data_IF_565679512076
#
_entry.id   IF_565679512076
#
_cell.length_a   1.000
_cell.length_b   1.000
_cell.length_c   1.000
_cell.angle_alpha   90.00
_cell.angle_beta   90.00
_cell.angle_gamma   90.00
#
_symmetry.space_group_name_H-M   'P 1'
#
loop_
_entity.id
_entity.type
_entity.pdbx_description
1 polymer ?
#
# COMPACT_ATOMS: atom_id res chain seq x y z
N UNK A 1 16.25 15.57 -5.19
CA UNK A 1 15.28 15.06 -6.28
C UNK A 1 14.87 13.72 -5.89
N UNK A 2 15.87 12.66 -5.47
CA UNK A 2 15.75 11.22 -5.30
C UNK A 2 14.15 10.97 -4.53
N UNK A 3 14.36 11.56 -3.40
CA UNK A 3 13.16 10.89 -2.48
C UNK A 3 12.03 11.61 -3.50
N UNK A 4 11.25 12.11 -4.01
CA UNK A 4 10.46 12.70 -4.28
C UNK A 4 9.97 11.44 -5.83
N UNK A 5 11.16 11.44 -6.70
CA UNK A 5 10.89 10.16 -7.35
C UNK A 5 10.71 8.73 -7.29
N UNK A 6 11.39 8.18 -5.63
CA UNK A 6 11.56 7.09 -5.23
C UNK A 6 9.91 7.07 -5.02
N UNK A 7 9.19 8.06 -4.27
CA UNK A 7 7.78 8.14 -3.59
C UNK A 7 7.09 7.71 -4.58
N UNK A 8 7.66 8.38 -6.17
CA UNK A 8 6.39 8.83 -7.15
C UNK A 8 6.22 7.34 -7.79
N UNK A 9 7.72 6.89 -7.66
CA UNK A 9 7.69 5.28 -8.61
C UNK A 9 6.94 4.04 -7.64
N UNK A 10 7.11 4.38 -6.21
CA UNK A 10 6.68 2.97 -5.45
C UNK A 10 5.10 3.34 -5.48
N UNK A 11 4.33 4.32 -5.20
CA UNK A 11 3.03 4.56 -5.38
C UNK A 11 2.51 4.29 -6.99
N UNK A 12 3.12 4.77 -7.93
CA UNK A 12 2.62 4.15 -9.17
C UNK A 12 2.56 2.85 -9.09
N UNK A 13 3.70 1.63 -8.35
CA UNK A 13 3.26 0.61 -8.08
C UNK A 13 2.31 0.18 -7.85
N UNK A 14 2.10 0.82 -6.40
CA UNK A 14 0.76 0.38 -5.89
C UNK A 14 -0.74 0.56 -6.56
N UNK A 15 -0.82 1.82 -7.27
CA UNK A 15 -2.09 1.59 -8.14
C UNK A 15 -2.08 1.23 -9.66
N UNK A 16 -0.83 0.92 -9.92
CA UNK A 16 -0.66 -0.44 -10.89
C UNK A 16 -1.82 -1.52 -10.22
N UNK A 17 -1.21 -2.15 -9.57
CA UNK A 17 -1.51 -3.17 -8.42
C UNK A 17 -3.39 -3.01 -8.64
N UNK A 18 -3.57 -2.41 -7.78
CA UNK A 18 -4.48 -2.02 -7.29
C UNK A 18 -5.36 -0.40 -7.69
N UNK A 19 -5.48 -0.13 -8.89
CA UNK A 19 -6.43 0.95 -9.81
C UNK A 19 -7.77 1.65 -8.54
N UNK A 20 -8.58 0.79 -7.47
CA UNK A 20 -8.95 1.27 -6.44
C UNK A 20 -8.29 2.18 -5.79
N UNK A 21 -7.52 2.00 -5.22
CA UNK A 21 -6.63 3.02 -4.61
C UNK A 21 -6.07 4.33 -5.14
N UNK A 22 -6.84 5.62 -4.60
CA UNK A 22 -6.81 7.13 -4.79
C UNK A 22 -5.10 7.13 -4.85
N UNK A 23 -4.74 7.59 -5.99
CA UNK A 23 -2.65 8.41 -5.79
C UNK A 23 -2.82 8.77 -4.98
N UNK A 24 -3.25 10.20 -4.16
CA UNK A 24 -2.88 10.35 -3.04
C UNK A 24 -2.66 9.55 -1.84
N UNK A 25 -3.48 8.49 -1.63
CA UNK A 25 -3.31 7.67 -0.86
C UNK A 25 -2.27 6.31 -0.76
N UNK A 26 -1.95 6.23 -1.82
CA UNK A 26 -0.74 5.52 -2.20
C UNK A 26 0.83 6.38 -2.02
N UNK A 27 0.54 7.57 -2.52
CA UNK A 27 1.48 8.34 -2.36
C UNK A 27 1.82 9.35 -0.76
N UNK A 28 1.26 8.85 0.03
CA UNK A 28 1.17 9.07 1.65
C UNK A 28 1.64 7.85 1.96
N UNK A 29 1.14 6.76 1.88
CA UNK A 29 1.73 5.50 2.28
C UNK A 29 2.99 5.18 1.58
N UNK A 30 3.32 5.68 0.10
CA UNK A 30 4.78 5.58 0.21
C UNK A 30 5.45 6.54 0.60
N UNK A 31 5.19 7.75 1.45
CA UNK A 31 5.78 8.64 1.52
C UNK A 31 5.95 8.07 2.93
N UNK A 32 5.35 7.64 3.72
CA UNK A 32 5.65 7.22 4.79
C UNK A 32 6.85 5.99 5.03
N UNK A 33 6.76 4.91 4.34
CA UNK A 33 7.84 3.83 3.67
C UNK A 33 9.09 4.31 3.46
N UNK A 34 9.24 5.28 3.28
CA UNK A 34 10.21 5.51 2.30
C UNK A 34 10.93 6.83 3.24
N UNK A 35 9.95 7.15 4.30
CA UNK A 35 10.62 7.98 5.39
C UNK A 35 11.30 7.30 6.69
N UNK A 36 10.44 6.46 6.72
CA UNK A 36 10.66 4.86 7.97
C UNK A 36 12.06 4.15 7.30
N UNK A 37 12.52 4.31 6.16
CA UNK A 37 13.62 2.78 5.27
C UNK A 37 14.07 4.03 4.19
N UNK A 38 14.62 4.77 4.34
CA UNK A 38 15.41 5.89 3.49
C UNK A 38 16.51 5.00 2.58
N UNK A 39 16.91 3.76 2.85
CA UNK A 39 17.95 3.39 2.40
C UNK A 39 17.43 2.07 1.48
N UNK A 40 16.04 1.91 1.32
CA UNK A 40 15.67 1.08 0.92
C UNK A 40 15.20 1.13 -0.25
N UNK A 41 15.66 0.77 -1.45
CA UNK A 41 14.92 0.97 -2.92
C UNK A 41 13.71 1.31 -3.66
N UNK A 42 13.38 2.02 -3.97
CA UNK A 42 11.70 1.78 -4.41
C UNK A 42 11.15 1.00 -4.92
N UNK A 43 11.51 -0.22 -5.52
CA UNK A 43 10.79 -1.34 -5.97
C UNK A 43 10.33 -2.22 -5.13
N UNK A 44 11.54 -2.20 -3.89
CA UNK A 44 11.13 -3.13 -2.70
C UNK A 44 10.34 -2.54 -1.92
N UNK A 45 10.44 -0.82 -1.75
CA UNK A 45 8.95 0.08 -0.95
C UNK A 45 7.67 -0.46 -1.59
N UNK A 46 7.60 -0.37 -3.49
CA UNK A 46 6.47 -0.58 -3.86
C UNK A 46 6.24 -2.30 -3.63
N UNK A 47 6.91 -3.03 -3.83
CA UNK A 47 6.51 -4.48 -3.42
C UNK A 47 5.90 -4.95 -2.01
N UNK A 48 6.66 -4.09 -1.19
CA UNK A 48 5.93 -4.26 0.13
C UNK A 48 4.73 -3.80 0.40
N UNK A 49 4.35 -2.46 -0.17
CA UNK A 49 3.32 -1.83 -0.26
C UNK A 49 2.19 -2.82 -0.85
N UNK A 50 2.13 -2.91 -2.06
CA UNK A 50 1.33 -4.52 -2.65
C UNK A 50 1.23 -5.56 -2.08
N UNK A 51 2.41 -6.06 -1.04
CA UNK A 51 2.12 -7.65 -0.71
C UNK A 51 1.09 -6.83 1.05
N UNK A 52 1.36 -5.68 1.80
CA UNK A 52 1.00 -5.17 2.59
C UNK A 52 -0.93 -5.14 2.57
N UNK A 53 -1.18 -4.27 1.16
CA UNK A 53 -2.59 -3.97 0.96
C UNK A 53 -3.28 -5.74 0.42
N UNK A 54 -2.64 -7.01 0.10
CA UNK A 54 -3.31 -8.45 -0.40
C UNK A 54 -3.48 -8.98 1.54
N UNK A 55 -2.34 -8.51 1.92
CA UNK A 55 -2.67 -9.21 3.49
C UNK A 55 -3.77 -8.55 4.02
N UNK A 56 -3.62 -7.00 4.11
CA UNK A 56 -4.64 -6.76 4.43
C UNK A 56 -6.78 -6.71 3.88
N UNK A 57 -6.56 -6.91 2.62
CA UNK A 57 -7.97 -8.07 1.98
C UNK A 57 -8.18 -8.84 2.74
N UNK A 58 -6.79 -9.82 2.02
CA UNK A 58 -7.38 -11.36 2.92
C UNK A 58 -7.61 -11.43 4.19
N UNK A 59 -7.35 -10.47 5.06
CA UNK A 59 -7.72 -10.33 6.40
C UNK A 59 -9.19 -10.03 6.86
N UNK A 60 -9.29 -8.57 5.66
CA UNK A 60 -10.57 -7.59 5.98
C UNK A 60 -11.88 -9.38 5.31
N UNK A 61 -11.31 -9.98 4.44
CA UNK A 61 -12.44 -11.19 3.83
C UNK A 61 -12.55 -11.93 4.73
N UNK A 62 -11.73 -12.52 5.87
CA UNK A 62 -11.83 -13.28 6.46
C UNK A 62 -12.68 -13.04 7.81
N UNK A 63 -12.29 -11.50 8.58
CA UNK A 63 -13.16 -10.63 9.06
C UNK A 63 -14.60 -10.58 9.02
N UNK A 64 -15.00 -10.28 7.57
CA UNK A 64 -16.57 -10.33 7.03
C UNK A 64 -17.13 -11.58 6.93
N UNK A 65 -16.05 -12.63 6.71
CA UNK A 65 -17.13 -14.23 7.18
C UNK A 65 -17.13 -14.83 8.29
N UNK A 66 -16.02 -13.98 9.36
CA UNK A 66 -16.27 -14.93 11.04
C UNK A 66 -17.52 -13.64 11.58
N UNK A 67 -17.59 -12.07 11.46
CA UNK A 67 -19.33 -11.53 11.66
C UNK A 67 -20.18 -11.71 10.86
N UNK A 68 -20.92 -12.78 11.09
CA UNK A 68 -22.29 -12.90 10.26
C UNK A 68 -23.16 -11.38 10.63
N UNK A 69 -24.00 -10.91 9.13
CA UNK A 69 -24.51 -9.55 9.16
C UNK A 69 -25.73 -9.08 10.13
N UNK A 70 -26.03 -9.80 11.10
CA UNK A 70 -26.53 -9.23 12.23
C UNK A 70 -26.03 -8.97 13.13
N UNK A 71 -24.84 -8.74 13.42
CA UNK A 71 -23.79 -7.94 14.59
C UNK A 71 -23.53 -6.82 14.36
N UNK A 72 -24.06 -6.11 13.41
CA UNK A 72 -24.02 -4.54 13.19
C UNK A 72 -24.49 -3.40 13.37
#
# INVERSE_FOLDING_TARGET
MFKARKIRRAAAHLTATFPEIPVEEATNRARRMVSQYPRTSATMIGDYLVHGERVGRVRDGLMRTWLPEGLR
#
